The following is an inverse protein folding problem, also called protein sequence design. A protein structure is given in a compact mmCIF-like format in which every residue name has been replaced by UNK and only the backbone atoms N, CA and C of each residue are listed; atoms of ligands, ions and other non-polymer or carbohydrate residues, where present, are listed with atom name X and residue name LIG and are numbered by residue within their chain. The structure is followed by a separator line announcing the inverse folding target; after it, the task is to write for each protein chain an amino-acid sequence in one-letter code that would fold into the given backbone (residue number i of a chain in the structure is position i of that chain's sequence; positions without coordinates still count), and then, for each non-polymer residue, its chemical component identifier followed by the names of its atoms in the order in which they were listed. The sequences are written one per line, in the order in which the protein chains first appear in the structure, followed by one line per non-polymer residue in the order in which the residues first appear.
data_IF_436979724557
#
_entry.id   IF_436979724557
#
_cell.length_a   1.000
_cell.length_b   1.000
_cell.length_c   1.000
_cell.angle_alpha   90.00
_cell.angle_beta   90.00
_cell.angle_gamma   90.00
#
_symmetry.space_group_name_H-M   'P 1'
#
loop_
_entity.id
_entity.type
_entity.pdbx_description
1 polymer ?
#
# COMPACT_ATOMS: atom_id res chain seq x y z
N UNK A 1 -38.00 -5.64 -10.58
CA UNK A 1 -37.20 -6.64 -9.77
C UNK A 1 -35.50 -5.97 -10.25
N UNK A 2 -34.31 -6.01 -9.55
CA UNK A 2 -33.20 -5.86 -10.23
C UNK A 2 -32.96 -6.93 -10.94
N UNK A 3 -32.01 -6.81 -12.07
CA UNK A 3 -31.85 -7.80 -12.78
C UNK A 3 -30.59 -8.30 -12.15
N UNK A 4 -30.23 -9.62 -12.69
CA UNK A 4 -29.21 -10.41 -11.75
C UNK A 4 -27.95 -9.66 -12.00
N UNK A 5 -27.74 -9.08 -13.22
CA UNK A 5 -26.56 -8.25 -13.86
C UNK A 5 -26.45 -6.85 -12.98
N UNK A 6 -27.68 -6.36 -12.25
CA UNK A 6 -27.13 -5.01 -11.74
C UNK A 6 -26.56 -5.29 -10.48
N UNK A 7 -27.42 -6.58 -9.98
CA UNK A 7 -26.80 -7.17 -8.26
C UNK A 7 -25.32 -7.45 -8.60
N UNK A 8 -25.01 -8.33 -9.73
CA UNK A 8 -23.51 -8.39 -9.73
C UNK A 8 -22.38 -6.97 -9.86
N UNK A 9 -22.87 -6.19 -10.83
CA UNK A 9 -22.16 -4.77 -10.92
C UNK A 9 -22.14 -3.97 -9.62
N UNK A 10 -23.08 -3.88 -8.86
CA UNK A 10 -22.93 -3.25 -7.93
C UNK A 10 -22.54 -4.06 -6.43
N UNK A 11 -22.25 -5.32 -6.60
CA UNK A 11 -21.23 -6.01 -5.45
C UNK A 11 -19.91 -6.03 -6.02
N UNK A 12 -19.61 -5.78 -7.54
CA UNK A 12 -18.06 -5.42 -8.37
C UNK A 12 -17.72 -4.08 -7.72
N UNK A 13 -19.23 -3.14 -7.90
CA UNK A 13 -18.54 -1.92 -7.43
C UNK A 13 -18.15 -1.59 -5.95
N UNK A 14 -18.80 -2.13 -4.86
CA UNK A 14 -18.27 -2.32 -3.66
C UNK A 14 -16.85 -3.09 -3.38
N UNK A 15 -16.56 -4.36 -4.44
CA UNK A 15 -14.64 -4.76 -3.99
C UNK A 15 -14.21 -3.85 -4.90
N UNK A 16 -14.53 -2.88 -5.88
CA UNK A 16 -13.58 -1.81 -6.13
C UNK A 16 -13.73 -0.69 -5.32
N UNK A 17 -14.37 -0.19 -4.47
CA UNK A 17 -14.34 0.76 -3.79
C UNK A 17 -13.30 0.20 -2.39
N UNK A 18 -13.92 -1.18 -1.82
CA UNK A 18 -12.98 -1.49 -0.41
C UNK A 18 -11.29 -1.67 -1.22
N UNK A 19 -11.07 -1.92 -2.07
CA UNK A 19 -9.67 -1.96 -3.03
C UNK A 19 -9.26 -0.78 -2.72
N UNK A 20 -10.03 0.53 -3.26
CA UNK A 20 -9.30 1.14 -3.54
C UNK A 20 -9.49 2.17 -1.77
N UNK A 21 -9.81 1.63 -1.34
CA UNK A 21 -9.90 2.36 0.18
C UNK A 21 -8.84 1.28 1.33
N UNK A 22 -8.30 0.53 0.80
CA UNK A 22 -7.48 0.11 1.42
C UNK A 22 -5.95 0.48 1.30
N UNK A 23 -6.28 1.41 -0.35
CA UNK A 23 -4.83 1.98 -0.89
C UNK A 23 -4.28 2.95 0.14
N UNK A 24 -6.22 3.74 -0.08
CA UNK A 24 -6.54 5.36 0.98
C UNK A 24 -5.27 5.25 1.87
N UNK A 25 -6.17 4.03 3.09
CA UNK A 25 -5.59 3.97 4.21
C UNK A 25 -4.58 3.71 4.66
N UNK A 26 -3.25 2.92 3.48
CA UNK A 26 -2.28 2.73 3.45
C UNK A 26 -1.49 4.19 3.58
N UNK A 27 -1.70 4.80 2.35
CA UNK A 27 -1.03 6.64 1.57
C UNK A 27 -1.55 7.15 3.33
N UNK A 28 -2.52 7.46 4.03
CA UNK A 28 -2.82 7.69 5.39
C UNK A 28 -2.15 7.47 6.21
N UNK A 29 -2.18 6.41 6.27
CA UNK A 29 -1.23 6.04 7.67
C UNK A 29 0.48 6.11 7.48
N UNK A 30 0.75 5.96 6.15
CA UNK A 30 2.51 6.08 5.95
C UNK A 30 2.66 7.82 5.91
N UNK A 31 1.81 8.52 5.48
CA UNK A 31 1.94 9.99 5.56
C UNK A 31 2.02 10.54 7.24
N UNK A 32 1.32 9.72 7.96
CA UNK A 32 1.08 10.09 9.20
C UNK A 32 2.67 9.99 10.05
N UNK A 33 3.00 8.00 9.68
CA UNK A 33 4.31 7.89 10.04
C UNK A 33 5.45 8.78 9.55
N UNK A 34 5.44 9.09 8.36
CA UNK A 34 6.32 10.03 7.57
C UNK A 34 6.55 11.51 8.33
N UNK A 35 5.37 11.92 8.98
CA UNK A 35 5.48 13.36 9.45
C UNK A 35 5.98 13.07 10.86
N UNK A 36 5.78 11.95 11.70
CA UNK A 36 6.15 11.90 13.02
C UNK A 36 7.46 11.85 12.79
N UNK A 37 8.07 10.95 11.95
CA UNK A 37 9.48 10.73 12.11
C UNK A 37 10.02 11.67 11.74
N UNK A 38 9.75 12.87 10.36
CA UNK A 38 10.25 13.90 10.62
C UNK A 38 10.55 14.56 11.41
N UNK A 39 9.47 15.10 12.28
CA UNK A 39 9.82 15.60 13.08
C UNK A 39 10.36 15.13 14.04
N UNK A 40 10.68 13.78 14.65
CA UNK A 40 11.43 13.60 15.71
C UNK A 40 12.59 13.28 15.43
N UNK A 41 13.37 13.39 14.20
CA UNK A 41 14.74 13.33 13.47
C UNK A 41 15.10 14.94 13.54
N UNK A 42 13.83 15.94 12.91
CA UNK A 42 14.25 17.37 13.47
C UNK A 42 14.48 17.79 14.80
N UNK A 43 14.33 17.21 15.63
CA UNK A 43 14.52 17.24 17.16
C UNK A 43 15.43 16.99 17.66
N UNK A 44 15.91 15.40 16.82
CA UNK A 44 17.65 14.75 17.24
C UNK A 44 18.37 15.44 16.02
N UNK A 45 18.07 16.00 15.70
CA UNK A 45 19.20 16.94 14.78
C UNK A 45 19.50 18.29 15.54
N UNK A 46 18.45 18.91 16.09
CA UNK A 46 18.66 20.35 16.84
C UNK A 46 19.51 19.68 18.65
N UNK A 47 19.25 18.62 19.28
CA UNK A 47 19.65 18.50 20.88
C UNK A 47 21.07 17.56 20.50
N UNK A 48 21.53 17.08 19.26
CA UNK A 48 22.36 16.20 19.10
C UNK A 48 21.67 14.43 19.80
N UNK A 49 22.78 13.83 19.61
CA UNK A 49 22.47 12.38 20.10
C UNK A 49 22.92 11.67 21.02
N UNK A 50 21.90 11.88 22.06
CA UNK A 50 22.64 11.39 23.93
C UNK A 50 21.53 10.11 24.14
N UNK A 51 21.82 9.61 25.11
CA UNK A 51 21.12 8.58 25.58
C UNK A 51 19.38 9.10 25.79
N UNK A 52 18.64 10.55 25.63
CA UNK A 52 17.70 10.66 25.82
C UNK A 52 17.08 10.61 24.20
N UNK A 53 17.70 10.13 23.17
CA UNK A 53 17.38 10.36 21.98
C UNK A 53 16.49 9.26 22.07
N UNK A 54 16.76 8.08 22.99
CA UNK A 54 15.79 6.77 23.08
C UNK A 54 14.46 6.52 23.02
N UNK A 55 14.00 8.35 23.50
CA UNK A 55 12.93 8.80 23.70
C UNK A 55 12.24 8.54 22.36
N UNK A 56 12.74 8.93 21.20
CA UNK A 56 12.42 9.23 20.11
C UNK A 56 12.80 8.19 18.98
N UNK A 57 13.86 7.44 18.89
CA UNK A 57 14.71 6.39 18.25
C UNK A 57 13.59 5.12 18.80
N UNK A 58 13.76 4.74 19.35
CA UNK A 58 12.90 3.44 19.96
C UNK A 58 11.26 3.68 19.27
N UNK A 59 10.37 4.45 19.72
CA UNK A 59 9.07 4.59 18.95
C UNK A 59 9.20 4.23 17.72
N UNK A 60 10.53 5.34 17.17
CA UNK A 60 10.63 5.37 15.24
C UNK A 60 10.53 4.18 15.08
N UNK A 61 11.92 2.81 15.60
CA UNK A 61 11.46 1.67 14.94
C UNK A 61 10.41 0.68 15.10
N UNK A 62 9.69 0.85 16.05
CA UNK A 62 8.37 0.45 15.74
C UNK A 62 7.56 0.76 15.23
N UNK A 63 6.90 2.56 14.89
CA UNK A 63 6.49 2.92 13.92
C UNK A 63 6.29 1.76 12.49
N UNK A 64 8.11 1.98 12.18
CA UNK A 64 8.33 1.55 10.69
C UNK A 64 8.28 0.22 10.78
N UNK A 65 8.46 -0.29 11.93
CA UNK A 65 8.63 -2.25 11.77
C UNK A 65 6.59 -2.17 11.49
N UNK A 66 5.83 -1.39 12.27
CA UNK A 66 4.52 -1.41 12.35
C UNK A 66 4.00 -0.69 10.76
N UNK A 67 4.58 0.05 10.13
CA UNK A 67 3.99 0.19 8.76
C UNK A 67 4.31 -0.84 7.55
N UNK A 68 5.61 -1.63 8.04
CA UNK A 68 5.61 -2.56 6.58
C UNK A 68 4.77 -3.57 7.06
N UNK A 69 3.88 -3.75 8.50
CA UNK A 69 3.37 -5.09 8.41
C UNK A 69 1.78 -4.53 7.79
N UNK A 70 1.57 -3.32 8.17
CA UNK A 70 0.55 -2.67 7.32
C UNK A 70 0.51 -2.63 6.48
N UNK A 71 1.51 -1.92 5.43
CA UNK A 71 1.50 -2.44 3.94
C UNK A 71 1.30 -3.50 3.52
N UNK A 72 1.96 -4.60 4.07
CA UNK A 72 1.79 -6.07 3.58
C UNK A 72 0.12 -6.59 4.22
N UNK A 73 -0.40 -5.79 5.16
CA UNK A 73 -2.10 -6.52 5.68
C UNK A 73 -2.98 -5.85 4.52
N UNK A 74 -2.59 -4.36 4.39
CA UNK A 74 -3.65 -4.12 3.16
C UNK A 74 -3.33 -4.09 1.56
N UNK A 75 -1.97 -4.31 1.21
CA UNK A 75 -1.80 -5.14 0.33
C UNK A 75 -2.65 -6.46 -0.16
N UNK A 76 -2.63 -7.93 1.18
CA UNK A 76 -3.32 -8.84 1.12
C UNK A 76 -5.01 -8.46 1.03
N UNK A 77 -5.48 -7.87 1.36
CA UNK A 77 -7.02 -7.05 1.20
C UNK A 77 -6.74 -6.21 0.21
N UNK A 78 -6.33 -5.70 -0.48
CA UNK A 78 -6.55 -4.82 -1.96
C UNK A 78 -6.14 -6.24 -2.98
N UNK A 79 -5.66 -7.24 -2.60
CA UNK A 79 -5.61 -8.46 -3.42
C UNK A 79 -6.89 -9.37 -3.25
N UNK A 80 -7.26 -9.49 -2.48
CA UNK A 80 -8.77 -10.51 -2.44
C UNK A 80 -9.39 -9.40 -2.78
N UNK A 81 -10.02 -7.91 -2.87
CA UNK A 81 -11.12 -7.60 -3.36
C UNK A 81 -10.58 -7.50 -4.61
N UNK A 82 -9.40 -7.32 -5.19
CA UNK A 82 -9.59 -7.24 -6.59
C UNK A 82 -9.84 -8.95 -7.29
N UNK A 83 -9.51 -9.66 -6.80
CA UNK A 83 -9.78 -11.06 -7.08
C UNK A 83 -11.61 -11.45 -7.40
N UNK A 84 -11.72 -10.87 -6.13
CA UNK A 84 -13.26 -11.17 -5.89
C UNK A 84 -13.98 -9.97 -7.33
N UNK A 85 -13.29 -9.05 -7.82
CA UNK A 85 -14.03 -8.16 -8.62
C UNK A 85 -13.56 -8.89 -9.92
N UNK A 86 -12.67 -9.46 -10.23
CA UNK A 86 -12.18 -10.18 -11.46
C UNK A 86 -13.16 -10.85 -11.83
N UNK A 87 -13.13 -11.65 -10.82
CA UNK A 87 -14.14 -13.63 -10.58
C UNK A 87 -15.45 -12.60 -10.78
N UNK A 88 -16.41 -11.51 -10.42
CA UNK A 88 -17.72 -10.93 -10.38
C UNK A 88 -17.56 -10.59 -11.69
N UNK A 89 -16.98 -9.23 -12.54
CA UNK A 89 -16.67 -9.12 -13.97
C UNK A 89 -16.89 -10.61 -14.93
N UNK A 90 -15.95 -11.25 -14.66
CA UNK A 90 -16.33 -12.67 -15.84
C UNK A 90 -17.62 -13.30 -15.65
N UNK A 91 -18.07 -13.22 -14.65
CA UNK A 91 -19.31 -14.19 -14.54
C UNK A 91 -20.67 -12.71 -15.51
N UNK A 92 -20.55 -11.64 -15.18
CA UNK A 92 -20.88 -10.42 -15.59
C UNK A 92 -20.81 -10.36 -17.35
N UNK A 93 -19.73 -10.94 -17.66
CA UNK A 93 -19.47 -11.57 -18.96
C UNK A 93 -19.69 -12.31 -19.71
N UNK A 94 -20.23 -13.72 -19.03
CA UNK A 94 -20.71 -14.58 -19.02
C UNK A 94 -21.73 -14.29 -19.49
N UNK A 95 -23.03 -13.43 -18.75
CA UNK A 95 -24.17 -12.90 -19.11
C UNK A 95 -24.08 -12.46 -20.46
N UNK A 96 -23.36 -11.76 -20.57
CA UNK A 96 -23.10 -10.37 -21.90
C UNK A 96 -22.09 -10.75 -22.74
N UNK A 97 -22.35 -11.75 -23.58
CA UNK A 97 -20.69 -12.13 -24.45
C UNK A 97 -20.63 -11.27 -25.27
N UNK A 98 -21.67 -10.30 -25.78
CA UNK A 98 -21.63 -8.92 -27.23
C UNK A 98 -20.65 -7.75 -26.08
N UNK A 99 -20.55 -7.74 -25.09
CA UNK A 99 -19.80 -6.69 -24.59
C UNK A 99 -18.09 -6.57 -25.21
N UNK A 100 -17.81 -6.54 -25.66
CA UNK A 100 -16.28 -6.75 -26.33
C UNK A 100 -15.29 -6.65 -25.17
N UNK A 101 -15.81 -6.52 -24.10
CA UNK A 101 -14.75 -5.74 -22.74
C UNK A 101 -13.44 -6.42 -22.31
N UNK A 102 -13.42 -7.90 -22.52
CA UNK A 102 -12.19 -8.43 -22.25
C UNK A 102 -10.86 -8.18 -23.77
N UNK A 103 -11.44 -8.08 -24.88
CA UNK A 103 -10.93 -7.48 -25.76
C UNK A 103 -10.07 -6.36 -25.47
N UNK A 104 -11.26 -5.53 -25.51
CA UNK A 104 -10.67 -3.92 -25.09
C UNK A 104 -9.83 -4.19 -24.05
N UNK A 105 -9.95 -5.10 -22.50
CA UNK A 105 -8.85 -4.40 -21.54
C UNK A 105 -7.81 -5.39 -22.19
N UNK A 106 -7.49 -6.49 -22.72
CA UNK A 106 -6.23 -7.55 -23.15
C UNK A 106 -5.62 -6.54 -23.75
N UNK A 107 -6.06 -5.42 -24.88
CA UNK A 107 -5.26 -4.96 -25.64
C UNK A 107 -4.74 -3.35 -25.19
N UNK A 108 -5.87 -2.57 -24.23
CA UNK A 108 -5.05 -1.82 -22.76
C UNK A 108 -4.45 -2.18 -22.21
N UNK A 109 -4.21 -3.59 -21.88
CA UNK A 109 -3.40 -3.77 -20.62
C UNK A 109 -1.53 -4.74 -21.96
N UNK A 110 -1.94 -4.87 -22.57
CA UNK A 110 -0.48 -4.71 -23.63
C UNK A 110 -0.31 -4.05 -24.06
N UNK A 111 -0.78 -2.60 -24.11
CA UNK A 111 -0.42 -1.44 -24.54
C UNK A 111 0.30 -0.96 -23.28
N UNK A 112 0.11 -1.05 -22.32
CA UNK A 112 0.23 -0.49 -21.05
C UNK A 112 1.79 -1.16 -20.37
N UNK A 113 1.85 -2.60 -20.70
CA UNK A 113 3.15 -3.08 -20.61
C UNK A 113 4.14 -2.89 -21.16
N UNK A 114 3.91 -2.68 -22.66
CA UNK A 114 5.17 -2.53 -23.83
C UNK A 114 5.65 -0.83 -23.26
N UNK A 115 4.83 0.05 -23.00
CA UNK A 115 4.78 1.37 -22.42
C UNK A 115 5.93 1.81 -21.11
N UNK A 116 5.34 0.19 -20.08
CA UNK A 116 5.97 0.32 -18.85
C UNK A 116 6.84 -0.68 -18.43
N UNK A 117 7.67 -1.52 -19.41
CA UNK A 117 8.21 -3.15 -18.94
C UNK A 117 9.50 -3.28 -17.80
N UNK A 118 9.88 -1.73 -17.50
CA UNK A 118 10.49 -2.29 -16.03
C UNK A 118 9.81 -1.67 -14.84
N UNK A 119 9.02 -0.37 -14.94
CA UNK A 119 8.18 -0.40 -14.42
C UNK A 119 6.77 -0.90 -13.42
N UNK A 120 5.95 -1.70 -14.26
CA UNK A 120 5.19 -2.76 -14.58
C UNK A 120 6.51 -4.10 -13.22
N UNK A 121 7.18 -4.05 -13.62
CA UNK A 121 7.81 -5.37 -12.30
C UNK A 121 8.23 -4.98 -10.91
N UNK A 122 8.31 -3.93 -11.07
CA UNK A 122 8.11 -3.06 -9.41
C UNK A 122 6.70 -2.48 -8.86
N UNK A 123 6.71 -3.78 -7.57
CA UNK A 123 5.38 -3.32 -7.06
C UNK A 123 5.46 -2.69 -6.17
N UNK A 124 4.09 -1.96 -6.56
CA UNK A 124 3.57 -0.33 -5.77
C UNK A 124 4.18 -1.15 -4.02
N UNK A 125 3.39 -1.66 -3.63
CA UNK A 125 3.31 -1.50 -1.89
C UNK A 125 5.01 -2.00 -1.54
N UNK A 126 5.92 -2.89 -2.05
CA UNK A 126 7.51 -2.80 -2.24
C UNK A 126 8.05 -1.49 -1.76
N UNK A 127 7.84 -0.51 -2.36
CA UNK A 127 8.38 0.78 -2.05
C UNK A 127 7.67 1.42 -1.18
N UNK A 128 6.70 1.15 -0.55
CA UNK A 128 6.03 1.19 1.15
C UNK A 128 6.97 0.50 1.96
N UNK A 129 6.99 -0.44 1.98
CA UNK A 129 7.62 -1.86 2.83
C UNK A 129 9.02 -1.11 2.89
N UNK A 130 9.77 -0.65 2.28
CA UNK A 130 11.06 0.06 1.77
C UNK A 130 11.03 1.06 2.40
N UNK A 131 10.35 1.64 2.33
CA UNK A 131 10.06 3.08 2.98
C UNK A 131 10.07 2.61 4.60
N UNK A 132 9.33 1.98 4.73
CA UNK A 132 9.03 1.69 6.54
C UNK A 132 10.08 0.78 7.06
N UNK A 133 10.48 -0.31 6.75
CA UNK A 133 11.94 -0.69 6.81
C UNK A 133 12.98 0.39 6.67
N UNK A 134 13.20 1.00 6.06
CA UNK A 134 14.56 2.38 5.92
C UNK A 134 14.32 3.10 7.37
N UNK A 135 12.49 3.41 7.60
CA UNK A 135 12.24 4.45 8.79
C UNK A 135 12.96 2.93 10.15
N UNK A 136 12.47 2.07 10.26
CA UNK A 136 12.82 0.95 11.40
C UNK A 136 14.43 1.18 11.50
N UNK A 137 15.01 0.74 10.54
CA UNK A 137 16.44 1.08 10.38
C UNK A 137 17.18 2.18 10.70
N UNK A 138 16.28 3.18 10.77
CA UNK A 138 17.40 4.89 10.90
C UNK A 138 17.27 4.74 12.49
N UNK A 139 15.64 4.17 13.12
CA UNK A 139 14.98 4.54 14.37
C UNK A 139 16.32 3.42 15.27
N UNK A 140 16.60 2.21 15.01
CA UNK A 140 17.43 0.85 15.29
C UNK A 140 18.92 1.71 15.46
N UNK A 141 19.11 2.08 14.27
CA UNK A 141 20.62 2.94 14.66
C UNK A 141 20.92 4.02 14.99
N UNK A 142 19.77 4.94 15.41
CA UNK A 142 19.89 6.00 16.50
C UNK A 142 19.76 5.68 17.59
N UNK A 143 19.15 4.30 17.90
CA UNK A 143 19.23 3.41 18.79
C UNK A 143 20.23 3.32 19.19
N UNK A 144 21.44 2.51 18.91
CA UNK A 144 21.89 1.92 18.97
C UNK A 144 23.54 2.95 19.56
N UNK A 145 23.70 4.18 18.73
CA UNK A 145 23.98 4.89 18.46
C UNK A 145 24.70 5.58 19.86
N UNK A 146 23.08 5.96 21.00
CA UNK A 146 22.38 6.46 21.64
C UNK A 146 23.14 5.85 23.03
N UNK A 147 23.02 4.34 22.59
CA UNK A 147 23.71 3.39 24.09
C UNK A 147 25.35 3.88 23.88
N UNK A 148 26.21 3.73 22.68
CA UNK A 148 27.31 3.71 23.21
C UNK A 148 28.58 4.85 22.79
N UNK A 149 27.53 5.97 22.11
CA UNK A 149 28.05 7.16 22.54
C UNK A 149 28.36 8.05 24.12
#
# INVERSE_FOLDING_TARGET
MADASDVLLEIWRDQRQAAVQSENQRATLSNIVILVVAAGLGLVSQRGIETSTLVISVPMTFLGLYGVIACLKFRERFDLHNKLAVTLRDQVLALHPGLEVQAAWSSAYGAHLSKYPRLFKVRLYALWVVLHAGIALVGSALSVYALVA
#
